data_IF_506609148619
#
_entry.id   IF_506609148619
#
_cell.length_a   1.000
_cell.length_b   1.000
_cell.length_c   1.000
_cell.angle_alpha   90.00
_cell.angle_beta   90.00
_cell.angle_gamma   90.00
#
_symmetry.space_group_name_H-M   'P 1'
#
loop_
_entity.id
_entity.type
_entity.pdbx_description
1 polymer ?
#
# COMPACT_ATOMS: atom_id res chain seq x y z
N UNK A 1 10.22 2.65 18.01
CA UNK A 1 9.79 2.34 16.74
C UNK A 1 11.48 2.93 16.40
N UNK A 2 11.84 2.33 15.00
CA UNK A 2 12.81 3.21 14.15
C UNK A 2 12.20 4.32 13.59
N UNK A 3 12.44 5.40 12.97
CA UNK A 3 11.99 6.00 11.92
C UNK A 3 11.99 5.05 10.20
N UNK A 4 11.36 4.84 9.77
CA UNK A 4 11.27 4.65 8.14
C UNK A 4 11.13 6.23 7.28
N UNK A 5 11.92 6.02 6.46
CA UNK A 5 12.08 7.43 5.30
C UNK A 5 11.34 6.60 4.25
N UNK A 6 9.89 6.86 3.91
CA UNK A 6 8.69 6.15 2.88
C UNK A 6 8.09 7.33 2.17
N UNK A 7 8.03 7.01 1.16
CA UNK A 7 6.51 7.95 0.08
C UNK A 7 5.25 8.10 0.31
N UNK A 8 4.99 8.96 0.81
CA UNK A 8 3.40 9.40 0.76
C UNK A 8 2.55 8.10 0.29
N UNK A 9 2.82 7.93 -0.68
CA UNK A 9 1.61 6.98 -1.73
C UNK A 9 1.87 5.40 -0.58
N UNK A 10 3.31 4.99 -0.12
CA UNK A 10 3.20 3.93 0.09
C UNK A 10 2.88 4.41 1.71
N UNK A 11 3.47 5.07 2.04
CA UNK A 11 2.72 5.32 3.62
C UNK A 11 1.29 5.36 3.81
N UNK A 12 0.56 5.71 3.08
CA UNK A 12 -0.98 5.45 2.60
C UNK A 12 -1.25 3.83 2.60
N UNK A 13 -0.86 3.10 2.00
CA UNK A 13 -0.78 1.91 1.64
C UNK A 13 -0.69 0.86 2.67
N UNK A 14 0.82 1.22 3.26
CA UNK A 14 1.07 0.97 4.46
C UNK A 14 -0.16 0.98 5.69
N UNK A 15 -0.57 2.27 6.16
CA UNK A 15 -1.76 2.42 7.05
C UNK A 15 -2.75 1.87 6.44
N UNK A 16 -3.42 1.80 5.32
CA UNK A 16 -4.34 1.12 5.02
C UNK A 16 -4.35 -1.02 5.79
N UNK A 17 -3.29 -1.29 4.96
CA UNK A 17 -2.80 -2.49 5.31
C UNK A 17 -2.70 -2.93 6.99
N UNK A 18 -2.18 -1.70 7.57
CA UNK A 18 -2.14 -2.21 8.97
C UNK A 18 -3.90 -1.91 9.83
N UNK A 19 -4.18 -1.19 9.11
CA UNK A 19 -5.72 -1.34 9.51
C UNK A 19 -6.70 -2.30 9.24
N UNK A 20 -5.83 -3.40 8.54
CA UNK A 20 -6.60 -4.83 8.28
C UNK A 20 -7.46 -4.59 7.10
N UNK A 21 -7.18 -3.63 6.03
CA UNK A 21 -7.34 -3.87 4.29
C UNK A 21 -7.18 -4.93 4.41
N UNK A 22 -8.34 -6.07 3.55
CA UNK A 22 -7.87 -7.39 2.62
C UNK A 22 -8.28 -7.31 1.01
N UNK A 23 -8.44 -6.34 0.59
CA UNK A 23 -8.88 -6.30 -0.96
C UNK A 23 -8.39 -4.52 -1.46
N UNK A 24 -7.81 -4.55 -2.46
CA UNK A 24 -7.44 -3.70 -2.85
C UNK A 24 -7.86 -3.68 -4.53
N UNK A 25 -8.61 -2.35 -5.18
CA UNK A 25 -9.32 -2.35 -6.31
C UNK A 25 -8.73 -1.08 -6.86
N UNK A 26 -7.81 -0.77 -7.89
CA UNK A 26 -7.05 0.37 -8.31
C UNK A 26 -7.43 0.25 -10.00
N UNK A 27 -7.55 1.53 -10.40
CA UNK A 27 -6.97 2.07 -12.03
C UNK A 27 -5.66 2.35 -11.82
N UNK A 28 -4.37 2.10 -12.64
CA UNK A 28 -3.40 3.27 -12.94
C UNK A 28 -3.94 4.56 -13.24
N UNK A 29 -3.20 5.37 -12.27
CA UNK A 29 -3.45 7.05 -12.68
C UNK A 29 -2.51 7.79 -12.36
N UNK A 30 -1.35 8.81 -12.24
CA UNK A 30 -1.10 9.57 -12.07
C UNK A 30 -1.69 10.57 -11.24
N UNK A 31 -0.43 10.92 -9.76
CA UNK A 31 0.76 10.62 -9.39
C UNK A 31 0.43 9.57 -8.40
N UNK A 32 -0.54 8.35 -8.25
CA UNK A 32 -0.41 7.55 -7.19
C UNK A 32 0.30 5.69 -7.92
N UNK A 33 0.75 6.11 -8.95
CA UNK A 33 2.06 4.56 -9.18
C UNK A 33 2.69 3.53 -8.18
N UNK A 34 3.10 4.43 -6.99
CA UNK A 34 3.71 3.83 -5.98
C UNK A 34 2.75 3.21 -5.03
N UNK A 35 1.32 3.77 -4.93
CA UNK A 35 0.53 2.72 -4.21
C UNK A 35 0.03 1.70 -4.77
N UNK A 36 -0.60 1.94 -5.97
CA UNK A 36 -0.55 0.01 -6.35
C UNK A 36 0.61 -0.45 -6.55
N UNK A 37 1.32 -0.64 -6.83
CA UNK A 37 3.26 -1.38 -6.69
C UNK A 37 3.19 -1.47 -5.32
N UNK A 38 3.05 -0.62 -4.43
CA UNK A 38 3.49 -1.31 -2.76
C UNK A 38 1.98 -2.08 -2.37
N UNK A 39 1.03 -1.80 -3.24
CA UNK A 39 -0.47 -2.68 -2.51
C UNK A 39 -0.27 -3.79 -3.06
N UNK A 40 0.10 -4.22 -4.57
CA UNK A 40 0.05 -5.26 -5.06
C UNK A 40 1.32 -6.34 -4.62
N UNK A 41 2.49 -5.40 -3.90
CA UNK A 41 3.17 -6.56 -3.33
C UNK A 41 3.52 -7.10 -1.94
N UNK A 42 2.62 -5.78 -1.03
CA UNK A 42 2.53 -6.29 0.41
C UNK A 42 1.55 -6.80 0.71
N UNK A 43 0.56 -6.35 0.04
CA UNK A 43 -0.68 -6.76 0.19
C UNK A 43 -1.22 -8.16 0.33
N UNK A 44 -0.41 -9.14 -0.58
CA UNK A 44 -0.55 -10.65 -0.61
C UNK A 44 0.12 -11.19 0.76
N UNK A 45 1.29 -10.95 0.94
CA UNK A 45 1.54 -11.11 1.68
C UNK A 45 1.15 -10.98 2.86
N UNK A 46 -0.05 -10.32 3.60
CA UNK A 46 -0.56 -9.84 4.80
C UNK A 46 -2.11 -10.33 4.63
N UNK A 47 -2.34 -11.21 3.56
CA UNK A 47 -3.61 -12.57 3.21
C UNK A 47 -4.81 -11.80 2.93
N UNK A 48 -4.45 -10.57 1.41
CA UNK A 48 -5.57 -10.02 0.69
C UNK A 48 -5.14 -9.84 -0.54
N UNK A 49 -5.99 -9.48 -1.45
CA UNK A 49 -6.10 -9.44 -2.75
C UNK A 49 -6.02 -8.24 -3.28
#
# INVERSE_FOLDING_TARGET
>A
MSRVLMRGNEAIAEAAIRSGLKCYFCYPITPQGELVEYMAKELPKRGGV
#
